data_IF_541679748490
#
_entry.id   IF_541679748490
#
_cell.length_a   1.000
_cell.length_b   1.000
_cell.length_c   1.000
_cell.angle_alpha   90.00
_cell.angle_beta   90.00
_cell.angle_gamma   90.00
#
_symmetry.space_group_name_H-M   'P 1'
#
loop_
_entity.id
_entity.type
_entity.pdbx_description
1 polymer ?
#
# COMPACT_ATOMS: atom_id res chain seq x y z
N UNK A 1 -55.47 23.00 40.33
CA UNK A 1 -54.54 22.73 41.83
C UNK A 1 -53.52 22.64 41.24
N UNK A 2 -52.15 23.24 41.58
CA UNK A 2 -50.57 23.01 41.14
C UNK A 2 -49.97 22.31 39.91
N UNK A 3 -49.25 22.98 38.89
CA UNK A 3 -48.21 23.67 39.16
C UNK A 3 -47.12 22.71 39.09
N UNK A 4 -45.95 22.72 38.13
CA UNK A 4 -45.20 23.51 37.36
C UNK A 4 -44.27 23.17 36.98
N UNK A 5 -43.60 23.80 35.31
CA UNK A 5 -42.29 23.79 34.85
C UNK A 5 -41.31 22.97 35.09
N UNK A 6 -40.25 22.63 33.78
CA UNK A 6 -39.50 23.23 32.83
C UNK A 6 -38.68 23.23 32.30
N UNK A 7 -37.29 23.44 31.30
CA UNK A 7 -37.61 24.42 30.35
C UNK A 7 -36.57 24.18 29.46
N UNK A 8 -36.47 24.63 28.11
CA UNK A 8 -35.45 24.55 26.76
C UNK A 8 -34.87 23.26 26.47
N UNK A 9 -34.43 23.40 25.29
CA UNK A 9 -34.19 24.62 24.52
C UNK A 9 -34.18 24.10 23.12
N UNK A 10 -34.04 24.98 21.79
CA UNK A 10 -34.38 24.46 20.35
C UNK A 10 -33.43 25.22 19.46
N UNK A 11 -33.46 24.80 18.20
CA UNK A 11 -32.90 25.05 17.32
C UNK A 11 -31.12 25.02 17.09
N UNK A 12 -30.35 24.62 15.64
CA UNK A 12 -29.29 25.75 15.33
C UNK A 12 -29.61 25.32 13.60
N UNK A 13 -30.41 26.38 12.93
CA UNK A 13 -29.39 27.11 12.11
C UNK A 13 -29.11 27.07 10.61
N UNK A 14 -29.44 27.86 10.08
CA UNK A 14 -29.20 27.71 8.14
C UNK A 14 -28.56 28.71 7.36
N UNK A 15 -28.38 27.67 6.50
CA UNK A 15 -28.17 28.70 5.19
C UNK A 15 -27.22 29.48 5.08
N UNK A 16 -25.61 29.72 4.46
CA UNK A 16 -25.15 30.51 3.33
C UNK A 16 -25.59 31.69 2.91
N UNK A 17 -24.11 32.49 2.87
CA UNK A 17 -23.86 33.14 1.67
C UNK A 17 -22.73 33.71 1.37
N UNK A 18 -21.73 33.79 0.24
CA UNK A 18 -21.00 34.15 -0.42
C UNK A 18 -21.05 36.00 -0.37
N UNK A 19 -19.72 36.24 -0.14
CA UNK A 19 -19.69 38.09 -0.77
C UNK A 19 -17.51 37.92 -0.91
N UNK A 20 -17.20 38.56 -1.97
CA UNK A 20 -15.46 39.38 -2.34
C UNK A 20 -15.71 40.09 -2.04
N UNK A 21 -14.28 40.30 -1.58
CA UNK A 21 -13.74 42.03 -0.90
C UNK A 21 -12.54 41.88 -1.32
N UNK A 22 -11.94 42.42 -2.73
CA UNK A 22 -10.43 42.74 -2.67
C UNK A 22 -10.33 44.35 -2.40
N UNK A 23 -8.96 44.98 -1.70
CA UNK A 23 -8.55 46.10 -2.07
C UNK A 23 -7.50 46.23 -1.35
N UNK A 24 -6.36 46.88 -1.47
CA UNK A 24 -4.75 46.62 -1.45
C UNK A 24 -4.15 48.36 -0.81
N UNK A 25 -3.07 48.03 -0.21
CA UNK A 25 -2.25 49.67 0.26
C UNK A 25 -1.88 49.96 1.75
N UNK A 26 -1.01 50.14 2.10
CA UNK A 26 -0.84 50.31 3.95
C UNK A 26 -0.10 51.71 3.84
N UNK A 27 0.28 51.81 4.83
CA UNK A 27 1.55 53.05 5.42
C UNK A 27 1.78 52.71 6.81
N UNK A 28 3.17 53.27 6.83
CA UNK A 28 4.08 52.91 8.21
C UNK A 28 3.70 53.95 9.49
N UNK A 29 3.40 53.62 10.40
CA UNK A 29 3.50 54.65 11.61
C UNK A 29 3.26 54.64 12.87
N UNK A 30 4.23 54.37 13.69
CA UNK A 30 4.44 54.39 14.89
C UNK A 30 3.28 54.01 16.23
N UNK A 31 3.70 53.36 16.87
CA UNK A 31 2.98 52.78 18.29
C UNK A 31 2.71 54.13 19.13
N UNK A 32 1.81 54.15 20.04
CA UNK A 32 2.10 53.61 21.57
C UNK A 32 0.88 52.98 21.99
N UNK A 33 0.90 51.77 22.80
CA UNK A 33 0.28 51.73 24.37
C UNK A 33 -1.08 51.59 24.11
N UNK A 34 -1.94 50.90 23.63
CA UNK A 34 -3.01 50.16 24.48
C UNK A 34 -3.11 48.62 23.30
N UNK A 35 -2.43 47.64 23.87
CA UNK A 35 -2.04 46.68 23.61
C UNK A 35 -3.37 45.63 23.78
N UNK A 36 -4.36 45.50 23.15
CA UNK A 36 -5.70 44.60 23.47
C UNK A 36 -5.36 43.64 23.70
N UNK A 37 -6.26 42.72 24.29
CA UNK A 37 -5.64 41.10 24.94
C UNK A 37 -6.39 40.39 23.36
N UNK A 38 -7.21 40.30 22.41
CA UNK A 38 -7.04 39.83 21.22
C UNK A 38 -6.05 39.99 20.77
N UNK A 39 -4.78 40.73 20.79
CA UNK A 39 -3.43 40.54 19.85
C UNK A 39 -2.46 39.72 20.98
N UNK A 40 -2.99 39.69 22.31
CA UNK A 40 -2.11 38.13 22.81
C UNK A 40 -3.10 36.94 22.15
N UNK A 41 -4.41 37.04 21.95
CA UNK A 41 -4.99 35.98 21.56
C UNK A 41 -4.48 35.48 20.11
N UNK A 42 -4.47 36.24 19.41
CA UNK A 42 -4.14 35.79 18.12
C UNK A 42 -2.53 35.51 17.85
N UNK A 43 -1.56 36.24 18.82
CA UNK A 43 -0.44 35.60 18.66
C UNK A 43 -0.39 34.17 19.15
N UNK A 44 -0.95 33.71 20.57
CA UNK A 44 -1.09 32.39 20.92
C UNK A 44 -1.94 31.39 19.62
N UNK A 45 -3.02 31.59 19.09
CA UNK A 45 -3.45 30.95 17.89
C UNK A 45 -2.72 31.08 17.30
N UNK A 46 -1.46 31.88 16.83
CA UNK A 46 -0.88 31.59 15.71
C UNK A 46 0.30 30.15 15.89
N UNK A 47 0.80 30.33 17.53
CA UNK A 47 1.89 29.46 17.98
C UNK A 47 0.95 28.41 18.32
N UNK A 48 -0.20 27.98 18.50
CA UNK A 48 -0.69 26.63 18.70
C UNK A 48 -1.13 26.21 17.14
N UNK A 49 -1.62 27.21 16.03
CA UNK A 49 -1.43 26.27 14.77
C UNK A 49 -0.38 25.72 13.95
N UNK A 50 1.20 26.80 14.75
CA UNK A 50 2.59 26.48 14.00
C UNK A 50 2.85 25.16 15.07
N UNK A 51 2.89 24.83 16.19
CA UNK A 51 2.92 24.04 16.86
C UNK A 51 2.04 22.40 16.47
N UNK A 52 0.67 22.82 15.92
CA UNK A 52 -0.14 21.74 15.17
C UNK A 52 0.37 21.31 14.11
N UNK A 53 1.16 22.14 13.30
CA UNK A 53 2.21 22.09 12.42
C UNK A 53 3.48 21.05 12.24
N UNK A 54 4.17 21.08 13.53
CA UNK A 54 5.44 20.76 13.78
C UNK A 54 4.84 19.44 14.98
N UNK A 55 3.69 19.18 15.76
CA UNK A 55 3.59 18.30 16.40
C UNK A 55 2.79 17.02 15.75
N UNK A 56 3.07 17.08 14.43
CA UNK A 56 2.56 15.38 14.02
C UNK A 56 3.54 14.38 14.66
N UNK A 57 2.58 13.46 15.27
CA UNK A 57 3.15 12.63 16.27
C UNK A 57 4.55 11.50 15.14
N UNK A 58 5.23 10.84 16.04
CA UNK A 58 6.06 10.07 15.77
C UNK A 58 5.48 8.99 15.15
N UNK A 59 4.65 8.64 15.93
CA UNK A 59 3.10 7.11 15.29
C UNK A 59 2.88 7.64 13.77
N UNK A 60 2.31 8.76 14.10
CA UNK A 60 1.74 9.23 12.24
C UNK A 60 2.68 9.94 11.34
N UNK A 61 4.12 10.18 11.77
CA UNK A 61 5.42 10.55 10.83
C UNK A 61 5.70 8.95 10.29
N UNK A 62 5.70 7.93 11.18
CA UNK A 62 6.32 6.47 10.84
C UNK A 62 4.58 6.26 9.75
N UNK A 63 3.81 6.59 10.28
CA UNK A 63 2.92 5.53 9.12
C UNK A 63 3.24 6.08 7.64
N UNK A 64 3.21 7.97 7.71
CA UNK A 64 3.63 8.18 6.33
C UNK A 64 5.21 7.82 5.72
N UNK A 65 6.25 6.96 6.34
CA UNK A 65 7.42 6.34 5.87
C UNK A 65 7.21 4.80 5.71
N UNK A 66 6.54 4.17 5.77
CA UNK A 66 6.47 2.71 5.92
C UNK A 66 5.23 2.40 6.18
N UNK A 67 4.20 2.84 6.28
CA UNK A 67 3.06 2.45 6.51
C UNK A 67 2.23 2.35 7.44
N UNK A 68 0.64 2.03 7.77
CA UNK A 68 -0.35 2.18 8.91
C UNK A 68 0.00 0.70 9.11
N UNK A 69 -0.07 -0.88 8.56
CA UNK A 69 0.14 -1.78 8.97
C UNK A 69 1.38 -2.21 9.44
N UNK A 70 2.55 -2.20 8.89
CA UNK A 70 3.85 -1.87 9.77
C UNK A 70 4.11 -1.16 11.08
N UNK A 71 3.58 -0.17 11.25
CA UNK A 71 3.71 0.49 12.34
C UNK A 71 2.79 -0.29 13.71
N UNK A 72 1.27 -0.84 13.15
CA UNK A 72 0.54 -1.62 14.02
C UNK A 72 1.40 -3.07 13.99
N UNK A 73 1.84 -3.20 13.02
CA UNK A 73 2.80 -4.84 13.45
C UNK A 73 3.91 -4.46 14.32
N UNK A 74 4.62 -3.21 14.22
CA UNK A 74 5.82 -2.80 15.38
C UNK A 74 5.28 -2.34 17.18
N UNK A 75 4.01 -2.06 16.59
CA UNK A 75 3.08 -1.81 18.45
C UNK A 75 3.03 -3.05 18.70
N UNK A 76 2.34 -3.93 18.18
CA UNK A 76 1.98 -5.61 18.56
C UNK A 76 3.34 -6.47 19.11
N UNK A 77 4.23 -6.27 18.83
CA UNK A 77 5.27 -7.42 18.32
C UNK A 77 6.73 -6.63 19.65
N UNK A 78 6.21 -5.40 19.33
CA UNK A 78 7.09 -5.12 20.53
C UNK A 78 6.39 -4.32 22.37
N UNK A 79 5.02 -4.63 22.39
CA UNK A 79 4.19 -4.15 23.14
C UNK A 79 3.91 -3.05 23.26
N UNK A 80 3.61 -2.05 22.52
CA UNK A 80 4.61 -0.39 22.99
C UNK A 80 3.04 -0.04 22.82
N UNK A 81 2.21 0.60 24.06
CA UNK A 81 0.95 1.48 24.02
C UNK A 81 1.01 2.69 23.80
N UNK A 82 1.65 3.43 23.90
CA UNK A 82 1.83 5.22 24.17
C UNK A 82 2.75 5.80 23.13
N UNK A 83 2.44 7.22 22.89
CA UNK A 83 3.61 7.61 21.83
C UNK A 83 5.16 7.76 22.39
N UNK A 84 5.03 7.92 23.66
CA UNK A 84 6.82 8.44 24.64
C UNK A 84 7.13 6.97 24.04
N UNK A 85 6.56 5.48 24.31
CA UNK A 85 6.72 4.24 24.55
C UNK A 85 7.46 4.19 22.92
N UNK A 86 7.02 4.83 21.90
CA UNK A 86 6.66 4.26 20.60
C UNK A 86 8.24 5.31 20.44
N UNK A 87 7.70 6.43 20.46
CA UNK A 87 9.60 7.17 20.55
C UNK A 87 10.87 6.37 20.85
N UNK A 88 10.56 5.99 22.28
CA UNK A 88 12.12 5.79 23.41
C UNK A 88 12.20 4.52 22.45
N UNK A 89 11.19 3.23 22.22
CA UNK A 89 11.81 2.21 21.85
C UNK A 89 12.65 2.44 20.24
N UNK A 90 11.86 3.28 19.29
CA UNK A 90 12.36 3.80 18.15
C UNK A 90 13.47 3.48 18.26
N UNK A 91 13.92 4.94 18.88
CA UNK A 91 15.19 6.04 19.42
C UNK A 91 16.40 4.85 19.82
N UNK A 92 15.91 3.68 20.86
CA UNK A 92 17.04 2.51 21.11
C UNK A 92 17.18 1.81 20.11
N UNK A 93 16.58 1.04 19.03
CA UNK A 93 16.65 0.58 18.44
C UNK A 93 17.90 1.30 17.21
N UNK A 94 17.43 2.69 16.94
CA UNK A 94 18.16 3.47 16.23
C UNK A 94 19.59 3.65 16.44
N UNK A 95 19.94 4.07 18.18
CA UNK A 95 20.99 4.17 18.45
C UNK A 95 21.68 2.46 18.18
N UNK A 96 20.98 1.79 19.05
CA UNK A 96 21.93 -0.13 18.74
C UNK A 96 22.27 -0.38 17.51
N UNK A 97 21.57 0.68 16.06
CA UNK A 97 21.79 -0.03 14.99
C UNK A 97 22.88 1.66 14.39
N UNK A 98 23.28 2.52 14.89
CA UNK A 98 24.04 3.19 14.28
C UNK A 98 23.30 4.18 13.57
N UNK A 99 21.71 4.24 13.63
CA UNK A 99 21.25 5.37 12.71
C UNK A 99 21.06 6.52 12.76
N UNK A 100 20.21 7.34 12.30
CA UNK A 100 19.37 8.66 12.55
C UNK A 100 18.91 8.44 13.88
N UNK A 101 19.26 9.33 14.99
CA UNK A 101 18.36 8.79 16.35
C UNK A 101 17.21 9.93 16.26
N UNK A 102 15.88 9.86 15.68
CA UNK A 102 14.68 10.71 15.42
C UNK A 102 13.87 10.17 16.13
N UNK A 103 13.72 8.85 16.59
CA UNK A 103 12.54 8.50 16.80
C UNK A 103 11.13 8.29 15.83
N UNK A 104 11.80 8.24 14.70
CA UNK A 104 10.38 7.68 13.62
C UNK A 104 11.21 6.03 12.88
N UNK A 105 9.96 5.42 12.71
CA UNK A 105 10.32 4.11 12.44
C UNK A 105 10.50 4.42 10.65
N UNK A 106 11.75 4.77 10.13
CA UNK A 106 11.75 5.13 8.53
C UNK A 106 12.23 4.00 8.18
N UNK A 107 12.26 3.41 6.77
CA UNK A 107 12.67 1.97 5.94
C UNK A 107 14.20 1.98 6.51
N UNK A 108 15.18 2.95 7.07
CA UNK A 108 16.37 2.21 7.43
C UNK A 108 16.60 1.37 8.96
N UNK A 109 15.66 2.28 9.49
CA UNK A 109 15.15 1.82 10.85
C UNK A 109 14.49 0.41 10.88
N UNK A 110 13.11 0.44 10.14
CA UNK A 110 12.69 -1.04 9.58
C UNK A 110 13.42 -2.19 8.72
N UNK A 111 14.48 -2.19 7.75
CA UNK A 111 15.59 -3.16 7.56
C UNK A 111 16.21 -3.83 8.61
N UNK A 112 16.50 -2.58 9.97
CA UNK A 112 17.42 -3.49 11.13
C UNK A 112 16.64 -4.18 12.17
N UNK A 113 15.46 -3.48 12.16
CA UNK A 113 13.88 -4.30 12.83
C UNK A 113 13.82 -5.40 12.19
N UNK A 114 13.80 -5.85 10.93
CA UNK A 114 13.63 -6.95 10.23
C UNK A 114 15.06 -7.97 10.46
N UNK A 115 16.20 -7.26 9.83
CA UNK A 115 17.32 -8.08 10.36
C UNK A 115 17.30 -8.80 11.75
N UNK A 116 17.33 -7.71 12.59
CA UNK A 116 17.92 -8.72 13.91
C UNK A 116 16.87 -8.53 14.62
N UNK A 117 15.44 -8.46 15.09
CA UNK A 117 14.59 -8.69 15.70
C UNK A 117 13.63 -9.82 15.34
N UNK A 118 12.53 -9.36 14.03
CA UNK A 118 11.45 -10.16 13.36
C UNK A 118 12.11 -11.72 12.76
N UNK A 119 13.49 -11.44 12.66
CA UNK A 119 14.53 -13.08 11.97
C UNK A 119 14.71 -14.17 13.21
N UNK A 120 14.46 -13.36 14.35
CA UNK A 120 14.93 -14.20 15.67
C UNK A 120 13.87 -14.69 16.19
N UNK A 121 11.96 -14.11 15.87
CA UNK A 121 11.01 -14.69 15.52
C UNK A 121 10.41 -15.88 14.70
N UNK A 122 9.78 -16.89 15.23
CA UNK A 122 9.49 -18.31 14.85
C UNK A 122 8.27 -17.37 13.73
N UNK A 123 8.74 -18.03 12.35
CA UNK A 123 8.46 -17.70 10.97
C UNK A 123 6.56 -17.48 11.03
N UNK A 124 5.88 -18.77 11.84
CA UNK A 124 4.46 -19.76 11.81
C UNK A 124 3.70 -18.31 12.54
N UNK A 125 4.78 -17.72 13.88
CA UNK A 125 4.13 -16.43 14.34
C UNK A 125 3.96 -14.99 14.00
N UNK A 126 4.73 -14.97 12.94
CA UNK A 126 4.76 -13.43 12.27
C UNK A 126 3.77 -12.87 11.68
N UNK A 127 2.91 -11.62 11.85
CA UNK A 127 2.13 -11.33 10.51
C UNK A 127 2.39 -11.55 8.96
N UNK A 128 1.10 -11.46 8.56
CA UNK A 128 1.43 -11.80 7.28
C UNK A 128 2.36 -10.92 6.15
N UNK A 129 2.12 -9.26 6.35
CA UNK A 129 2.36 -8.46 6.06
C UNK A 129 4.34 -8.78 6.50
N UNK A 130 4.85 -9.02 7.68
CA UNK A 130 6.00 -9.52 7.78
C UNK A 130 6.82 -10.67 7.07
N UNK A 131 5.99 -11.83 6.78
CA UNK A 131 6.31 -13.15 6.26
C UNK A 131 6.54 -12.38 4.82
N UNK A 132 5.48 -11.65 3.99
CA UNK A 132 5.94 -11.88 2.77
C UNK A 132 6.89 -10.66 2.20
N UNK A 133 7.43 -9.62 3.27
CA UNK A 133 8.53 -8.23 3.01
C UNK A 133 9.50 -9.08 3.31
N UNK A 134 9.81 -10.28 4.34
CA UNK A 134 11.24 -10.97 4.09
C UNK A 134 11.26 -11.85 3.21
N UNK A 135 10.12 -12.72 3.07
CA UNK A 135 10.60 -13.56 1.77
C UNK A 135 10.81 -12.96 0.60
N UNK A 136 10.21 -11.53 -0.03
CA UNK A 136 10.52 -10.76 -0.70
C UNK A 136 11.97 -10.17 -0.80
N UNK A 137 12.13 -10.26 0.27
CA UNK A 137 13.70 -9.57 0.42
C UNK A 137 15.07 -10.94 0.51
N UNK A 138 14.70 -11.35 0.53
CA UNK A 138 15.42 -12.92 0.68
C UNK A 138 15.67 -13.23 -1.21
N UNK A 139 14.32 -13.43 -1.85
CA UNK A 139 14.36 -13.62 -3.07
C UNK A 139 14.89 -12.35 -4.09
N UNK A 140 14.82 -11.49 -3.57
CA UNK A 140 15.56 -10.13 -4.39
C UNK A 140 17.07 -9.85 -4.20
N UNK A 141 17.50 -10.26 -2.60
CA UNK A 141 19.17 -10.71 -2.29
C UNK A 141 19.68 -11.75 -3.11
N UNK A 142 18.95 -12.60 -3.74
CA UNK A 142 19.45 -13.81 -4.29
C UNK A 142 19.40 -13.66 -5.89
N UNK A 143 19.04 -12.22 -6.36
CA UNK A 143 18.81 -12.03 -7.69
C UNK A 143 20.40 -11.81 -8.87
N UNK A 144 21.37 -12.62 -8.93
CA UNK A 144 22.99 -12.34 -8.57
C UNK A 144 22.89 -11.81 -10.36
N UNK A 145 23.35 -10.94 -10.80
CA UNK A 145 23.37 -10.77 -12.05
C UNK A 145 25.27 -11.96 -12.35
N UNK A 146 24.10 -12.88 -13.66
CA UNK A 146 25.94 -13.10 -13.90
C UNK A 146 27.01 -12.38 -14.51
N UNK A 147 26.46 -11.19 -15.11
CA UNK A 147 27.01 -10.76 -15.89
C UNK A 147 27.58 -8.76 -15.16
N UNK A 148 27.39 -8.92 -14.11
CA UNK A 148 27.68 -7.79 -13.34
C UNK A 148 26.78 -6.29 -13.91
N UNK A 149 25.90 -6.49 -14.51
CA UNK A 149 25.23 -5.52 -14.85
C UNK A 149 23.73 -5.39 -14.01
N UNK A 150 23.37 -4.12 -14.17
CA UNK A 150 22.22 -3.71 -12.99
C UNK A 150 20.69 -4.47 -13.69
N UNK A 151 20.25 -5.09 -12.56
CA UNK A 151 19.41 -5.68 -13.10
C UNK A 151 18.24 -5.09 -12.80
N UNK A 152 16.69 -4.49 -13.91
CA UNK A 152 16.16 -3.58 -13.74
C UNK A 152 14.26 -3.97 -13.52
N UNK A 153 13.70 -4.08 -12.79
CA UNK A 153 12.10 -3.65 -12.14
C UNK A 153 12.05 -4.02 -10.71
N UNK A 154 13.34 -3.75 -9.96
CA UNK A 154 13.10 -4.25 -8.72
C UNK A 154 13.76 -3.21 -7.67
N UNK A 155 12.88 -2.82 -7.01
CA UNK A 155 12.65 -2.13 -6.07
C UNK A 155 13.17 -2.50 -4.35
N UNK A 156 12.64 -1.94 -3.26
CA UNK A 156 13.38 -2.26 -2.21
C UNK A 156 11.94 -2.80 -1.68
N UNK A 157 11.74 -4.24 -1.05
CA UNK A 157 10.76 -4.49 -0.44
C UNK A 157 9.95 -3.44 0.53
N UNK A 158 10.88 -2.66 1.26
CA UNK A 158 10.88 -1.71 2.29
C UNK A 158 9.97 -0.29 1.83
N UNK A 159 9.87 0.38 0.32
CA UNK A 159 9.73 0.60 0.13
C UNK A 159 8.28 0.32 -0.22
N UNK A 160 7.55 1.40 0.17
CA UNK A 160 6.08 0.87 0.70
C UNK A 160 5.23 1.03 -1.01
N UNK A 161 5.83 1.72 -1.40
CA UNK A 161 5.11 2.20 -2.91
C UNK A 161 5.47 0.42 -3.96
N UNK A 162 6.35 -0.19 -3.65
CA UNK A 162 6.83 -0.71 -4.12
C UNK A 162 6.11 -2.24 -3.87
N UNK A 163 5.78 -2.47 -2.40
CA UNK A 163 5.14 -3.60 -1.25
C UNK A 163 3.66 -3.44 -1.84
N UNK A 164 2.86 -2.56 -1.37
CA UNK A 164 1.28 -2.47 -1.58
C UNK A 164 0.87 -2.08 -2.91
N UNK A 165 1.99 -1.02 -3.63
CA UNK A 165 0.80 -0.10 -4.58
C UNK A 165 1.43 0.77 -4.94
N UNK A 166 1.71 1.93 -5.71
CA UNK A 166 1.49 3.53 -5.75
C UNK A 166 0.68 3.98 -5.47
N UNK A 167 0.36 4.71 -4.15
CA UNK A 167 -1.24 5.05 -4.40
C UNK A 167 -2.31 4.50 -4.06
N UNK A 168 -1.64 2.68 -4.19
CA UNK A 168 -2.89 1.99 -3.78
C UNK A 168 -3.66 1.62 -2.46
N UNK A 169 -3.12 2.14 -1.30
CA UNK A 169 -3.25 1.96 -0.08
C UNK A 169 -2.84 0.39 0.36
N UNK A 170 -3.20 0.11 1.01
CA UNK A 170 -2.61 -1.47 2.19
C UNK A 170 -3.52 -2.20 2.34
N UNK A 171 -3.05 -3.12 2.83
CA UNK A 171 -4.06 -4.44 2.82
C UNK A 171 -5.48 -4.31 4.15
N UNK A 172 -6.38 -4.96 4.09
CA UNK A 172 -7.14 -4.75 5.54
C UNK A 172 -6.11 -5.80 6.66
N UNK A 173 -5.58 -5.14 7.43
CA UNK A 173 -4.68 -6.14 8.48
C UNK A 173 -4.64 -7.33 8.55
N UNK A 174 -3.57 -8.15 8.28
CA UNK A 174 -3.83 -9.50 8.67
C UNK A 174 -4.06 -10.15 7.33
N UNK A 175 -4.50 -9.43 6.21
CA UNK A 175 -5.12 -10.31 4.70
C UNK A 175 -4.26 -9.87 4.18
N UNK A 176 -4.90 -10.31 2.67
CA UNK A 176 -4.35 -10.08 1.16
C UNK A 176 -5.36 -9.29 0.44
N UNK A 177 -6.43 -8.78 1.27
CA UNK A 177 -7.25 -7.73 0.56
C UNK A 177 -6.97 -6.74 1.36
N UNK A 178 -6.76 -6.07 -0.09
CA UNK A 178 -7.07 -4.04 -0.83
C UNK A 178 -7.86 -3.44 0.05
N UNK A 179 -7.86 -2.56 1.08
CA UNK A 179 -8.83 -2.01 1.59
C UNK A 179 -9.32 -0.91 1.34
N UNK A 180 -9.00 -0.37 0.34
CA UNK A 180 -9.08 1.07 -0.72
C UNK A 180 -10.30 0.00 -2.09
N UNK A 181 -9.70 -1.09 -2.29
CA UNK A 181 -10.61 -2.17 -3.53
C UNK A 181 -11.65 -2.51 -3.19
N UNK A 182 -11.45 -3.13 -1.56
CA UNK A 182 -12.51 -3.70 -1.22
C UNK A 182 -13.77 -2.39 -0.77
N UNK A 183 -13.38 -1.37 0.27
CA UNK A 183 -14.21 -0.73 0.01
C UNK A 183 -14.94 -0.28 -1.34
N UNK A 184 -14.46 -0.19 -2.21
CA UNK A 184 -14.86 0.34 -3.26
C UNK A 184 -16.08 -0.98 -3.81
N UNK A 185 -15.53 -1.86 -3.71
CA UNK A 185 -16.66 -2.82 -3.87
C UNK A 185 -18.11 -3.42 -3.18
N UNK A 186 -17.58 -3.20 -1.98
CA UNK A 186 -18.45 -2.94 -0.83
C UNK A 186 -20.07 -1.51 -1.40
N UNK A 187 -19.30 -0.77 -1.40
CA UNK A 187 -19.84 0.84 -1.27
C UNK A 187 -20.67 0.64 -2.78
N UNK A 188 -20.60 0.03 -3.55
CA UNK A 188 -21.55 -0.65 -4.94
C UNK A 188 -22.07 -1.80 -4.70
N UNK A 189 -22.29 -2.26 -3.83
CA UNK A 189 -22.83 -3.88 -4.10
C UNK A 189 -22.68 -4.13 -4.67
N UNK A 190 -21.12 -4.93 -4.44
CA UNK A 190 -20.61 -5.17 -6.13
C UNK A 190 -19.78 -6.71 -5.45
N UNK A 191 -19.70 -7.85 -6.31
CA UNK A 191 -18.19 -8.49 -6.20
C UNK A 191 -16.93 -8.08 -6.61
N UNK A 192 -15.67 -8.35 -6.62
CA UNK A 192 -14.62 -8.82 -7.28
C UNK A 192 -14.75 -9.68 -7.77
N UNK A 193 -14.39 -9.42 -9.59
CA UNK A 193 -14.15 -10.62 -10.32
C UNK A 193 -15.72 -10.89 -11.42
N UNK A 194 -15.44 -11.90 -12.25
CA UNK A 194 -16.64 -11.99 -12.82
C UNK A 194 -17.27 -13.52 -11.91
N UNK A 195 -18.52 -13.50 -11.33
CA UNK A 195 -19.26 -14.38 -11.09
C UNK A 195 -19.13 -15.70 -11.23
N UNK A 196 -19.05 -16.14 -12.75
CA UNK A 196 -18.92 -16.87 -13.21
C UNK A 196 -17.83 -18.00 -13.29
N UNK A 197 -17.12 -17.22 -12.43
CA UNK A 197 -15.35 -17.45 -12.05
C UNK A 197 -15.14 -17.48 -10.59
N UNK A 198 -15.85 -16.66 -9.67
CA UNK A 198 -15.84 -16.75 -8.29
C UNK A 198 -16.05 -18.07 -7.61
N UNK A 199 -16.58 -18.95 -8.26
CA UNK A 199 -17.18 -20.16 -7.53
C UNK A 199 -16.09 -21.48 -7.29
N UNK A 200 -14.85 -21.05 -7.46
CA UNK A 200 -13.35 -21.86 -7.64
C UNK A 200 -12.31 -21.30 -7.80
N UNK A 201 -11.58 -22.48 -7.84
CA UNK A 201 -10.32 -21.67 -7.40
C UNK A 201 -9.40 -20.89 -8.91
N UNK A 202 -9.79 -19.57 -8.98
CA UNK A 202 -9.24 -18.40 -10.21
C UNK A 202 -8.44 -17.39 -9.99
N UNK A 203 -7.53 -16.87 -10.53
CA UNK A 203 -7.43 -15.74 -10.74
C UNK A 203 -8.01 -14.68 -11.65
N UNK A 204 -8.24 -13.72 -11.25
CA UNK A 204 -9.05 -13.00 -12.34
C UNK A 204 -8.79 -11.25 -12.12
N UNK A 205 -8.08 -10.51 -13.75
CA UNK A 205 -7.20 -9.42 -14.15
C UNK A 205 -8.56 -8.74 -14.87
N UNK A 206 -9.02 -8.00 -14.16
CA UNK A 206 -10.18 -6.71 -14.82
C UNK A 206 -9.82 -5.06 -14.28
N UNK A 207 -10.84 -4.71 -15.10
CA UNK A 207 -11.12 -3.56 -15.21
C UNK A 207 -12.04 -2.66 -13.95
N UNK A 208 -12.03 -1.55 -12.99
CA UNK A 208 -12.85 -0.86 -12.67
C UNK A 208 -12.77 0.36 -12.80
N UNK A 209 -14.04 1.43 -12.49
CA UNK A 209 -14.02 2.75 -13.23
C UNK A 209 -12.86 3.62 -12.93
N UNK A 210 -13.09 4.53 -13.81
CA UNK A 210 -11.51 5.25 -13.95
C UNK A 210 -10.49 5.08 -14.41
N UNK A 211 -10.83 3.78 -14.83
CA UNK A 211 -9.79 2.97 -15.98
C UNK A 211 -8.45 2.98 -15.28
N UNK A 212 -9.00 2.12 -14.21
CA UNK A 212 -7.77 1.53 -12.75
C UNK A 212 -8.16 -0.15 -12.97
N UNK A 213 -7.31 -0.94 -13.01
CA UNK A 213 -7.36 -2.33 -13.13
C UNK A 213 -6.84 -2.84 -11.53
N UNK A 214 -7.21 -3.93 -11.54
CA UNK A 214 -7.01 -4.95 -10.29
C UNK A 214 -7.09 -6.73 -10.30
N UNK A 215 -6.27 -7.03 -9.18
CA UNK A 215 -6.42 -8.32 -9.69
C UNK A 215 -7.59 -9.10 -7.88
N UNK A 216 -7.82 -10.26 -8.84
CA UNK A 216 -8.30 -11.17 -7.05
C UNK A 216 -8.19 -12.64 -7.67
N UNK A 217 -7.76 -12.97 -6.44
CA UNK A 217 -7.77 -14.49 -6.22
C UNK A 217 -8.58 -15.04 -5.85
N UNK A 218 -9.19 -16.23 -6.09
CA UNK A 218 -10.40 -17.22 -5.48
C UNK A 218 -10.10 -18.55 -5.29
N UNK A 219 -10.31 -18.98 -3.99
CA UNK A 219 -9.79 -20.30 -3.58
C UNK A 219 -11.12 -21.56 -3.05
N UNK A 220 -11.72 -22.22 -3.58
CA UNK A 220 -13.11 -22.53 -3.56
C UNK A 220 -14.30 -22.16 -3.42
N UNK A 221 -14.23 -20.81 -3.49
CA UNK A 221 -15.44 -19.86 -3.37
C UNK A 221 -14.90 -18.30 -2.77
N UNK A 222 -14.00 -18.63 -1.89
CA UNK A 222 -13.40 -17.66 -1.06
C UNK A 222 -12.34 -16.70 -1.70
N UNK A 223 -12.71 -15.23 -1.83
CA UNK A 223 -11.74 -14.26 -2.06
C UNK A 223 -10.52 -14.08 -1.11
N UNK A 224 -9.60 -14.80 -1.54
CA UNK A 224 -8.19 -15.05 -0.62
C UNK A 224 -7.03 -13.81 -1.01
N UNK A 225 -7.09 -13.16 -2.74
CA UNK A 225 -6.68 -11.69 -2.60
C UNK A 225 -7.26 -10.76 -3.40
N UNK A 226 -7.06 -9.48 -3.41
CA UNK A 226 -7.52 -8.73 -4.06
C UNK A 226 -6.81 -7.27 -3.63
N UNK A 227 -5.87 -6.88 -4.99
CA UNK A 227 -5.35 -6.06 -5.78
C UNK A 227 -5.27 -4.99 -6.51
N UNK A 228 -4.52 -3.81 -6.40
CA UNK A 228 -4.58 -2.94 -7.52
C UNK A 228 -3.43 -4.17 -8.86
N UNK A 229 -3.92 -3.78 -10.02
CA UNK A 229 -2.66 -4.69 -10.81
C UNK A 229 -2.61 -3.73 -11.92
N UNK A 230 -1.15 -3.53 -12.91
CA UNK A 230 -0.79 -2.93 -13.87
C UNK A 230 -0.34 -3.91 -14.88
N UNK A 231 -1.41 -3.77 -15.89
CA UNK A 231 -1.29 -4.71 -17.25
C UNK A 231 -0.56 -4.00 -18.30
N UNK A 232 -0.43 -4.46 -19.48
CA UNK A 232 0.17 -4.26 -20.20
C UNK A 232 -0.34 -2.07 -21.12
N UNK A 233 0.18 -1.47 -21.27
CA UNK A 233 0.06 -0.15 -21.78
C UNK A 233 -0.45 0.00 -23.09
N UNK A 234 -1.66 0.93 -23.57
CA UNK A 234 -2.24 0.99 -24.73
C UNK A 234 -1.51 0.26 -25.67
N UNK A 235 -0.14 0.71 -26.27
CA UNK A 235 0.52 0.21 -27.17
C UNK A 235 1.04 -1.11 -26.99
N UNK A 236 1.06 -1.63 -26.07
CA UNK A 236 1.67 -3.30 -25.55
C UNK A 236 0.54 -3.77 -24.66
N UNK A 237 -0.61 -3.88 -24.81
CA UNK A 237 -1.62 -4.70 -24.34
C UNK A 237 -1.66 -5.96 -23.73
N UNK A 238 -1.82 -5.89 -22.95
CA UNK A 238 -2.32 -7.58 -22.33
C UNK A 238 -3.48 -8.36 -23.09
N UNK A 239 -3.71 -9.16 -24.03
CA UNK A 239 -4.53 -10.56 -24.31
C UNK A 239 -5.45 -10.17 -23.37
N UNK A 240 -7.04 -10.26 -24.09
CA UNK A 240 -8.35 -9.67 -23.34
C UNK A 240 -9.09 -10.91 -23.49
N UNK A 241 -10.26 -10.86 -22.79
CA UNK A 241 -11.40 -11.97 -22.80
C UNK A 241 -11.17 -13.08 -23.06
N UNK A 242 -10.21 -13.50 -22.52
CA UNK A 242 -9.40 -14.77 -22.32
C UNK A 242 -10.03 -15.76 -20.68
N UNK A 243 -9.45 -17.15 -21.04
CA UNK A 243 -9.42 -18.01 -19.66
C UNK A 243 -8.39 -19.12 -20.05
N UNK A 244 -7.45 -19.10 -19.00
CA UNK A 244 -6.22 -19.73 -19.47
C UNK A 244 -5.91 -20.72 -18.20
N UNK A 245 -5.23 -21.80 -18.05
CA UNK A 245 -4.92 -22.82 -16.91
C UNK A 245 -3.11 -22.34 -16.60
N UNK A 246 -2.88 -22.15 -15.49
CA UNK A 246 -1.15 -22.31 -15.23
C UNK A 246 -0.84 -23.07 -15.03
N UNK A 247 0.29 -23.39 -15.96
CA UNK A 247 1.00 -24.40 -15.91
C UNK A 247 2.36 -24.31 -15.47
N UNK A 248 2.95 -23.06 -15.26
CA UNK A 248 4.44 -22.83 -14.96
C UNK A 248 4.39 -21.49 -13.65
N UNK A 249 4.41 -21.89 -12.71
CA UNK A 249 5.37 -20.59 -11.59
C UNK A 249 6.95 -20.55 -11.26
N UNK A 250 7.30 -19.43 -10.95
CA UNK A 250 8.53 -19.55 -11.37
C UNK A 250 9.26 -18.15 -10.37
N UNK A 251 9.61 -18.35 -8.94
CA UNK A 251 10.37 -17.69 -7.71
C UNK A 251 11.00 -16.71 -8.59
N UNK A 252 11.98 -17.29 -9.44
CA UNK A 252 13.28 -16.71 -10.05
C UNK A 252 12.93 -16.87 -11.36
N UNK A 253 12.50 -15.71 -12.43
CA UNK A 253 12.28 -15.45 -13.21
C UNK A 253 12.91 -14.21 -13.90
N UNK A 254 13.05 -14.24 -14.89
CA UNK A 254 13.86 -13.04 -15.73
C UNK A 254 13.54 -12.86 -17.17
N UNK A 255 13.03 -11.88 -17.70
CA UNK A 255 12.57 -11.86 -18.92
C UNK A 255 13.89 -12.25 -20.28
N UNK A 256 13.88 -12.70 -21.10
CA UNK A 256 14.29 -13.27 -22.03
C UNK A 256 14.14 -12.15 -23.23
N UNK A 257 12.61 -11.51 -23.00
CA UNK A 257 12.55 -10.43 -24.37
C UNK A 257 12.42 -8.79 -24.02
N UNK A 258 12.88 -8.57 -22.74
CA UNK A 258 12.82 -6.98 -22.34
C UNK A 258 13.30 -6.60 -21.03
N UNK A 259 14.26 -6.14 -20.86
CA UNK A 259 15.21 -5.33 -22.09
C UNK A 259 16.16 -5.71 -22.68
N UNK A 260 16.18 -5.52 -23.95
CA UNK A 260 16.67 -6.48 -24.59
C UNK A 260 18.36 -6.14 -24.76
N UNK A 261 19.21 -6.88 -24.38
CA UNK A 261 20.39 -6.16 -24.09
C UNK A 261 20.93 -5.89 -22.99
N UNK A 262 20.10 -5.90 -21.79
CA UNK A 262 20.42 -5.26 -20.43
C UNK A 262 20.68 -6.61 -19.53
N UNK A 263 20.32 -8.03 -19.86
CA UNK A 263 20.29 -9.24 -19.44
C UNK A 263 18.53 -9.54 -18.79
N UNK A 264 17.76 -8.88 -19.37
CA UNK A 264 16.05 -8.68 -19.09
C UNK A 264 15.50 -8.09 -17.50
N UNK A 265 14.10 -8.05 -17.57
CA UNK A 265 13.56 -7.29 -16.66
C UNK A 265 13.73 -8.67 -15.89
N UNK A 266 13.70 -8.58 -14.44
CA UNK A 266 13.35 -9.74 -13.09
C UNK A 266 12.01 -9.36 -12.79
N UNK A 267 11.29 -10.56 -13.05
CA UNK A 267 9.58 -10.51 -12.74
C UNK A 267 9.69 -11.82 -11.50
N UNK A 268 9.85 -11.30 -10.61
CA UNK A 268 9.85 -11.83 -9.15
C UNK A 268 8.55 -12.62 -9.05
N UNK A 269 8.24 -14.37 -8.24
CA UNK A 269 7.25 -14.35 -7.87
C UNK A 269 6.02 -14.59 -9.05
N UNK A 270 6.71 -14.85 -10.17
CA UNK A 270 5.93 -15.01 -11.52
C UNK A 270 4.91 -16.10 -11.30
N UNK A 271 3.54 -16.04 -12.21
CA UNK A 271 2.87 -17.34 -13.03
C UNK A 271 2.43 -17.18 -13.78
N UNK A 272 2.34 -17.84 -15.15
CA UNK A 272 1.97 -17.94 -16.24
C UNK A 272 0.77 -17.88 -16.40
N UNK A 273 0.09 -16.97 -17.24
CA UNK A 273 -1.17 -16.18 -17.14
C UNK A 273 -1.55 -16.74 -19.10
N UNK A 274 -0.61 -16.74 -19.83
CA UNK A 274 -0.53 -16.93 -21.13
C UNK A 274 0.74 -17.22 -21.48
N UNK A 275 0.64 -19.20 -21.86
CA UNK A 275 1.80 -19.47 -22.79
C UNK A 275 1.99 -19.10 -24.03
N UNK A 276 1.12 -19.22 -24.91
CA UNK A 276 1.09 -18.92 -25.99
C UNK A 276 2.03 -17.46 -26.37
N UNK A 277 1.27 -16.47 -25.76
CA UNK A 277 2.13 -15.10 -25.89
C UNK A 277 2.87 -14.73 -24.79
N UNK A 278 3.49 -15.82 -23.69
CA UNK A 278 4.53 -15.39 -23.11
C UNK A 278 4.06 -14.61 -21.93
N UNK A 279 2.95 -14.26 -21.04
CA UNK A 279 2.24 -13.15 -20.74
C UNK A 279 2.25 -14.17 -18.87
N UNK A 280 3.00 -13.34 -18.12
CA UNK A 280 2.91 -13.85 -16.58
C UNK A 280 2.13 -12.68 -16.08
N UNK A 281 1.77 -13.22 -15.02
CA UNK A 281 1.73 -12.18 -13.79
C UNK A 281 3.22 -12.26 -12.77
N UNK A 282 3.31 -10.92 -12.00
CA UNK A 282 4.70 -11.25 -11.20
C UNK A 282 4.56 -9.70 -10.99
N UNK A 283 5.49 -10.05 -9.60
CA UNK A 283 6.11 -8.72 -8.46
C UNK A 283 6.93 -7.36 -9.73
N UNK A 284 6.15 -6.18 -9.52
CA UNK A 284 6.92 -4.89 -10.19
C UNK A 284 5.81 -3.52 -9.90
N UNK A 285 6.62 -2.91 -9.97
CA UNK A 285 5.42 -1.22 -9.80
C UNK A 285 4.47 -1.21 -10.70
N UNK A 286 3.29 -0.94 -8.94
CA UNK A 286 1.57 -0.91 -9.83
C UNK A 286 1.45 0.36 -9.25
N UNK A 287 0.71 1.56 -9.85
CA UNK A 287 -0.33 2.48 -9.40
C UNK A 287 -1.67 2.38 -10.02
N UNK A 288 -1.78 1.16 -10.58
CA UNK A 288 -3.60 0.57 -10.86
C UNK A 288 -3.45 0.50 -12.64
N UNK A 289 -2.40 1.66 -12.85
CA UNK A 289 -2.47 2.15 -14.62
C UNK A 289 -1.83 1.10 -15.44
N UNK A 290 -1.72 1.10 -17.07
CA UNK A 290 -1.74 0.24 -17.68
C UNK A 290 0.35 0.39 -17.87
N UNK A 291 0.91 -0.23 -17.38
CA UNK A 291 2.37 0.28 -17.26
C UNK A 291 3.05 -0.87 -17.82
N UNK A 292 2.71 -2.15 -17.94
CA UNK A 292 3.44 -2.93 -18.64
C UNK A 292 3.93 -2.94 -20.11
N UNK A 293 4.44 -3.98 -20.44
CA UNK A 293 5.02 -4.65 -21.81
C UNK A 293 4.35 -5.49 -22.12
N UNK A 294 2.77 -6.18 -21.42
CA UNK A 294 2.19 -6.92 -21.87
C UNK A 294 1.73 -7.86 -20.92
N UNK A 295 2.53 -8.68 -19.61
CA UNK A 295 2.70 -9.19 -18.57
C UNK A 295 1.42 -8.26 -17.42
N UNK A 296 1.32 -8.66 -16.37
CA UNK A 296 0.57 -8.33 -15.95
C UNK A 296 1.29 -8.06 -13.98
N UNK A 297 1.82 -6.63 -13.62
CA UNK A 297 2.19 -6.19 -12.60
C UNK A 297 1.53 -6.35 -11.46
N UNK A 298 1.95 -6.92 -9.91
CA UNK A 298 1.66 -7.26 -8.61
C UNK A 298 2.30 -6.49 -8.28
N UNK A 299 1.83 -5.47 -7.12
CA UNK A 299 2.93 -5.35 -5.69
C UNK A 299 3.25 -6.25 -4.92
N UNK A 300 4.62 -6.36 -4.58
CA UNK A 300 5.17 -6.53 -3.68
C UNK A 300 4.16 -8.33 -3.11
N UNK A 301 3.52 -7.20 -2.15
CA UNK A 301 2.75 -8.18 -0.44
C UNK A 301 1.87 -9.15 -1.30
N UNK A 302 1.02 -8.79 -2.33
CA UNK A 302 0.23 -9.22 -2.61
C UNK A 302 0.52 -10.97 -4.19
N UNK A 303 1.89 -10.04 -4.70
CA UNK A 303 2.30 -11.39 -5.28
C UNK A 303 3.25 -12.55 -4.85
N UNK A 304 3.92 -12.14 -3.93
CA UNK A 304 4.16 -13.70 -2.95
C UNK A 304 2.80 -14.11 -2.22
N UNK A 305 1.86 -13.48 -1.94
CA UNK A 305 0.87 -14.52 -1.49
C UNK A 305 -0.05 -15.28 -2.30
N UNK A 306 0.06 -14.46 -3.52
CA UNK A 306 -0.62 -15.23 -5.02
C UNK A 306 0.45 -16.39 -5.41
N UNK A 307 1.46 -16.43 -5.27
CA UNK A 307 2.58 -17.69 -5.35
C UNK A 307 2.13 -18.47 -4.56
N UNK A 308 2.09 -18.05 -3.37
CA UNK A 308 2.47 -19.52 -2.10
C UNK A 308 1.41 -19.89 -2.20
N UNK A 309 0.03 -19.09 -2.73
CA UNK A 309 -1.26 -19.83 -2.70
C UNK A 309 -1.50 -20.66 -3.84
N UNK A 310 -0.56 -20.56 -4.84
CA UNK A 310 -0.50 -21.64 -5.85
C UNK A 310 0.24 -22.60 -6.03
N UNK A 311 1.68 -22.52 -5.51
CA UNK A 311 2.24 -23.53 -4.63
C UNK A 311 1.51 -24.48 -3.58
N UNK A 312 0.88 -23.94 -2.66
CA UNK A 312 -0.04 -24.77 -1.40
C UNK A 312 -1.31 -25.06 -1.74
N UNK A 313 -1.81 -25.07 -3.00
CA UNK A 313 -3.27 -25.81 -3.40
C UNK A 313 -2.66 -26.56 -5.18
N UNK A 314 -2.12 -25.96 -5.58
CA UNK A 314 -1.47 -26.56 -7.23
C UNK A 314 -2.03 -26.00 -7.98
N UNK A 315 -1.17 -25.06 -8.69
CA UNK A 315 -1.16 -24.25 -9.80
C UNK A 315 -2.41 -24.64 -10.93
N UNK A 316 -1.74 -25.71 -11.35
CA UNK A 316 -2.69 -26.81 -11.86
C UNK A 316 -4.35 -26.42 -11.92
N UNK A 317 -4.65 -26.59 -10.50
CA UNK A 317 -6.44 -26.19 -10.16
C UNK A 317 -6.60 -24.96 -10.29
N UNK A 318 -6.23 -24.18 -10.77
CA UNK A 318 -6.78 -22.42 -11.31
C UNK A 318 -6.49 -21.84 -12.26
N UNK A 319 -7.63 -21.61 -12.74
CA UNK A 319 -7.98 -20.53 -14.42
C UNK A 319 -7.72 -19.31 -13.91
N UNK A 320 -6.44 -19.03 -15.03
CA UNK A 320 -6.43 -16.91 -15.11
C UNK A 320 -7.41 -16.62 -16.48
N UNK A 321 -8.39 -15.71 -15.29
CA UNK A 321 -9.20 -14.78 -16.48
C UNK A 321 -8.95 -13.73 -16.77
N UNK A 322 -8.54 -13.00 -17.85
CA UNK A 322 -8.14 -11.99 -18.09
C UNK A 322 -9.62 -11.08 -18.89
N UNK A 323 -10.00 -10.46 -18.01
CA UNK A 323 -11.53 -9.50 -19.00
C UNK A 323 -11.28 -8.75 -19.67
N UNK A 324 -11.73 -7.59 -20.33
CA UNK A 324 -12.02 -6.90 -21.28
C UNK A 324 -10.90 -5.22 -20.53
N UNK A 325 -10.10 -5.27 -21.05
CA UNK A 325 -9.21 -4.12 -20.38
C UNK A 325 -8.93 -2.51 -21.00
N UNK A 326 -9.55 -3.03 -22.37
CA UNK A 326 -8.87 -1.46 -23.17
C UNK A 326 -10.28 -0.86 -23.82
#
# INVERSE_FOLDING_TARGET
MNQNKSHLGDNNISRRKFLRGTLAFGIAGVLPSSFSLKAQEIVLESYENVENILSDSYINKSKNFVGVNEVQNFLDIFGVYSEEDFYDKVYSIQSEGGLIQDGILGQETLRYVYKYYYSNLDSFSLPVEIRNRYELQEVISNYKNKYGRRLFGLESPFDNDYFYGKGAGENIFGTYVNEKINNYFYDKGLTAGDPNYNGGNSIQVEKIDGGKYYIAMYVNGELMVLAHSSPGNPGKRTPQNRVDSISHTQKYKVSNSYPKGSGGAIMPFSFEMDASNGIYGHIGNVNGAGLSKGCVRIPGFYGVAIYNILEQYGKENFKVKVGNLY
#
